data_IF_931838559038
#
_entry.id   IF_931838559038
#
_cell.length_a   1.000
_cell.length_b   1.000
_cell.length_c   1.000
_cell.angle_alpha   90.00
_cell.angle_beta   90.00
_cell.angle_gamma   90.00
#
_symmetry.space_group_name_H-M   'P 1'
#
loop_
_entity.id
_entity.type
_entity.pdbx_description
1 polymer ?
#
# COMPACT_ATOMS: atom_id res chain seq x y z
N UNK A 1 -56.04 27.09 -0.43
CA UNK A 1 -55.80 26.02 0.81
C UNK A 1 -55.32 24.93 0.30
N UNK A 2 -56.99 24.23 -0.64
CA UNK A 2 -56.56 22.68 -0.77
C UNK A 2 -56.06 22.56 -2.22
N UNK A 3 -55.29 22.75 -2.77
CA UNK A 3 -54.82 23.24 -4.14
C UNK A 3 -53.01 23.61 -3.29
N UNK A 4 -53.04 24.54 -2.62
CA UNK A 4 -51.74 24.44 -2.19
C UNK A 4 -51.28 23.67 -1.59
N UNK A 5 -52.06 22.89 -0.71
CA UNK A 5 -52.01 21.90 0.34
C UNK A 5 -51.02 20.51 -0.82
N UNK A 6 -52.13 20.35 -1.89
CA UNK A 6 -51.47 19.62 -2.92
C UNK A 6 -50.07 19.57 -3.45
N UNK A 7 -49.88 20.86 -3.91
CA UNK A 7 -48.35 21.32 -4.29
C UNK A 7 -47.49 21.13 -3.19
N UNK A 8 -47.27 21.18 -1.67
CA UNK A 8 -46.66 21.04 -0.80
C UNK A 8 -46.05 19.80 -0.79
N UNK A 9 -47.02 18.90 -0.79
CA UNK A 9 -47.01 17.26 -1.02
C UNK A 9 -46.02 16.84 -1.89
N UNK A 10 -46.70 16.94 -3.10
CA UNK A 10 -45.76 16.93 -4.37
C UNK A 10 -44.27 17.26 -4.09
N UNK A 11 -43.95 18.97 -3.97
CA UNK A 11 -43.01 19.13 -3.62
C UNK A 11 -41.64 18.15 -2.75
N UNK A 12 -42.52 17.59 -1.45
CA UNK A 12 -41.62 17.10 -0.65
C UNK A 12 -41.27 15.20 -0.99
N UNK A 13 -42.16 14.95 -1.98
CA UNK A 13 -41.94 13.91 -2.68
C UNK A 13 -41.04 13.76 -3.47
N UNK A 14 -40.97 14.61 -4.39
CA UNK A 14 -39.94 15.07 -5.34
C UNK A 14 -38.16 15.39 -4.80
N UNK A 15 -38.36 15.35 -3.79
CA UNK A 15 -36.89 15.90 -2.43
C UNK A 15 -36.38 14.39 -2.04
N UNK A 16 -37.74 13.59 -1.64
CA UNK A 16 -37.21 12.38 -1.16
C UNK A 16 -36.63 11.46 -2.17
N UNK A 17 -36.90 11.01 -3.07
CA UNK A 17 -36.71 10.60 -4.41
C UNK A 17 -35.02 11.05 -5.01
N UNK A 18 -34.78 12.21 -5.01
CA UNK A 18 -33.56 13.31 -5.53
C UNK A 18 -32.75 12.27 -4.56
N UNK A 19 -32.69 12.57 -2.98
CA UNK A 19 -31.96 12.04 -2.39
C UNK A 19 -31.62 10.43 -2.38
N UNK A 20 -32.34 9.33 -2.74
CA UNK A 20 -31.92 8.01 -3.02
C UNK A 20 -31.25 8.25 -3.92
N UNK A 21 -30.76 8.57 -5.25
CA UNK A 21 -30.23 8.71 -6.48
C UNK A 21 -29.05 9.18 -6.20
N UNK A 22 -28.64 10.46 -5.54
CA UNK A 22 -27.12 10.78 -5.02
C UNK A 22 -26.42 9.91 -4.62
N UNK A 23 -26.83 8.74 -3.10
CA UNK A 23 -26.14 7.84 -2.94
C UNK A 23 -25.71 6.87 -3.64
N UNK A 24 -26.27 6.30 -4.18
CA UNK A 24 -26.20 5.21 -5.34
C UNK A 24 -24.96 5.92 -6.42
N UNK A 25 -24.60 6.75 -6.26
CA UNK A 25 -23.65 7.38 -6.97
C UNK A 25 -22.03 7.27 -6.55
N UNK A 26 -22.34 7.78 -4.95
CA UNK A 26 -21.09 8.02 -4.21
C UNK A 26 -20.39 6.26 -4.10
N UNK A 27 -21.75 5.14 -4.00
CA UNK A 27 -20.31 4.31 -3.75
C UNK A 27 -20.34 3.38 -4.99
N UNK A 28 -20.45 3.41 -6.47
CA UNK A 28 -20.02 3.21 -7.79
C UNK A 28 -18.50 4.23 -8.00
N UNK A 29 -18.48 5.18 -7.37
CA UNK A 29 -17.17 6.22 -7.36
C UNK A 29 -16.29 5.79 -6.12
N UNK A 30 -16.52 5.25 -5.45
CA UNK A 30 -15.29 4.93 -4.06
C UNK A 30 -15.07 3.05 -4.74
N UNK A 31 -15.95 2.40 -5.41
CA UNK A 31 -15.73 1.20 -6.33
C UNK A 31 -14.32 1.86 -7.34
N UNK A 32 -14.62 2.36 -8.04
CA UNK A 32 -13.40 2.73 -9.15
C UNK A 32 -12.34 3.24 -8.73
N UNK A 33 -12.58 4.33 -7.54
CA UNK A 33 -11.69 4.69 -7.00
C UNK A 33 -10.33 3.33 -6.22
N UNK A 34 -10.93 2.54 -5.30
CA UNK A 34 -10.01 1.60 -5.09
C UNK A 34 -9.83 0.51 -6.06
N UNK A 35 -10.19 0.36 -7.60
CA UNK A 35 -9.91 -0.61 -8.41
C UNK A 35 -8.68 0.23 -9.00
N UNK A 36 -8.60 1.53 -8.98
CA UNK A 36 -7.38 2.23 -9.85
C UNK A 36 -6.55 2.35 -9.19
N UNK A 37 -6.32 2.70 -7.65
CA UNK A 37 -5.35 2.44 -6.85
C UNK A 37 -4.42 1.01 -6.54
N UNK A 38 -5.39 -0.03 -6.65
CA UNK A 38 -4.54 -1.67 -6.64
C UNK A 38 -3.86 -1.61 -8.32
N UNK A 39 -4.40 -1.27 -9.12
CA UNK A 39 -3.63 -1.53 -10.41
C UNK A 39 -2.13 -0.53 -10.27
N UNK A 40 -2.29 0.93 -9.78
CA UNK A 40 -0.87 1.55 -10.06
C UNK A 40 -0.13 1.07 -9.22
N UNK A 41 -0.10 -0.05 -8.05
CA UNK A 41 0.52 -0.28 -6.57
C UNK A 41 1.67 -1.34 -7.66
N UNK A 42 0.78 -2.28 -8.65
CA UNK A 42 1.17 -3.21 -9.00
C UNK A 42 2.34 -3.13 -10.30
N UNK A 43 1.52 -2.19 -11.26
CA UNK A 43 2.80 -1.89 -12.15
C UNK A 43 3.78 -1.25 -11.93
N UNK A 44 3.92 -0.49 -10.79
CA UNK A 44 5.19 -0.04 -10.50
C UNK A 44 6.61 -0.74 -9.77
N UNK A 45 6.06 -1.91 -9.12
CA UNK A 45 6.56 -2.95 -8.69
C UNK A 45 7.47 -3.68 -10.22
N UNK A 46 6.83 -3.85 -11.24
CA UNK A 46 7.52 -4.65 -12.48
C UNK A 46 8.35 -3.63 -12.72
N UNK A 47 8.53 -2.15 -12.89
CA UNK A 47 9.37 -1.22 -13.55
C UNK A 47 10.22 -1.03 -12.99
N UNK A 48 10.68 -1.06 -11.46
CA UNK A 48 11.87 -1.23 -10.49
C UNK A 48 12.87 -2.56 -11.07
N UNK A 49 12.18 -3.57 -11.44
CA UNK A 49 12.95 -5.32 -11.49
C UNK A 49 13.62 -4.75 -12.74
N UNK A 50 13.18 -4.21 -14.19
CA UNK A 50 13.29 -4.02 -15.56
C UNK A 50 14.09 -3.70 -15.39
N UNK A 51 15.49 -2.65 -14.95
CA UNK A 51 16.33 -1.82 -15.03
C UNK A 51 17.67 -3.06 -14.57
N UNK A 52 17.45 -4.14 -14.40
CA UNK A 52 18.53 -4.49 -13.28
C UNK A 52 19.88 -4.66 -14.67
N UNK A 53 20.87 -4.62 -14.64
CA UNK A 53 22.25 -5.13 -15.87
C UNK A 53 22.33 -6.84 -15.24
N UNK A 54 23.43 -7.34 -16.02
CA UNK A 54 23.69 -8.83 -15.79
C UNK A 54 24.31 -9.10 -14.96
N UNK A 55 25.59 -7.67 -14.63
CA UNK A 55 26.23 -8.05 -13.49
C UNK A 55 25.44 -7.86 -12.20
N UNK A 56 24.63 -7.07 -11.89
CA UNK A 56 23.58 -6.93 -10.82
C UNK A 56 22.62 -7.90 -10.33
N UNK A 57 22.45 -8.85 -11.52
CA UNK A 57 21.49 -10.13 -11.15
C UNK A 57 22.52 -10.88 -11.10
N UNK A 58 24.25 -11.57 -11.21
CA UNK A 58 24.63 -12.27 -10.45
C UNK A 58 24.69 -11.86 -9.43
N UNK A 59 25.45 -10.89 -9.18
CA UNK A 59 25.68 -10.29 -7.88
C UNK A 59 24.45 -10.43 -6.57
N UNK A 60 23.63 -10.23 -6.90
CA UNK A 60 22.04 -10.81 -5.93
C UNK A 60 22.07 -12.25 -5.85
N UNK A 61 22.26 -13.25 -7.03
CA UNK A 61 22.57 -14.10 -7.35
C UNK A 61 23.91 -15.14 -5.92
N UNK A 62 24.46 -14.35 -6.24
CA UNK A 62 25.99 -15.39 -5.08
C UNK A 62 25.23 -14.36 -4.36
N UNK A 63 25.28 -13.54 -3.46
CA UNK A 63 24.64 -12.71 -2.20
C UNK A 63 23.30 -13.70 -1.66
N UNK A 64 22.57 -13.82 -2.05
CA UNK A 64 21.32 -15.14 -1.90
C UNK A 64 21.86 -16.50 -1.64
N UNK A 65 23.15 -16.62 -2.77
CA UNK A 65 23.60 -17.92 -2.02
C UNK A 65 24.79 -18.12 -1.14
N UNK A 66 25.12 -17.28 -0.94
CA UNK A 66 26.21 -17.01 0.38
C UNK A 66 25.56 -17.01 1.51
N UNK A 67 24.28 -16.40 1.75
CA UNK A 67 23.68 -16.21 3.02
C UNK A 67 23.00 -17.49 2.92
N UNK A 68 22.84 -18.69 2.47
CA UNK A 68 22.01 -19.61 2.49
C UNK A 68 22.76 -20.92 3.83
N UNK A 69 21.59 -21.32 4.96
CA UNK A 69 22.56 -22.43 5.71
C UNK A 69 22.77 -23.71 5.13
N UNK A 70 22.58 -23.91 3.80
CA UNK A 70 23.25 -24.64 2.86
C UNK A 70 24.54 -24.36 2.62
N UNK A 71 25.29 -23.25 2.06
CA UNK A 71 26.37 -22.98 1.79
C UNK A 71 27.58 -23.45 2.45
N UNK A 72 26.59 -22.44 4.08
CA UNK A 72 27.64 -22.92 5.21
C UNK A 72 27.99 -24.18 5.43
N UNK A 73 27.03 -25.04 5.58
CA UNK A 73 27.01 -26.59 5.70
C UNK A 73 28.86 -27.04 5.10
N UNK A 74 28.01 -27.08 3.66
CA UNK A 74 29.25 -27.70 2.54
C UNK A 74 30.12 -27.16 2.68
N UNK A 75 30.27 -25.54 2.67
CA UNK A 75 31.85 -24.97 2.94
C UNK A 75 32.63 -25.36 4.31
N UNK A 76 32.05 -25.60 5.24
CA UNK A 76 32.88 -26.20 6.24
C UNK A 76 33.16 -27.80 6.76
N UNK A 77 31.97 -28.55 5.38
CA UNK A 77 32.38 -29.78 5.34
C UNK A 77 33.79 -29.95 4.32
N UNK A 78 33.21 -28.95 3.13
CA UNK A 78 34.63 -28.98 2.06
C UNK A 78 36.15 -28.75 2.88
N UNK A 79 35.91 -28.06 4.28
CA UNK A 79 37.15 -27.49 4.71
C UNK A 79 37.39 -28.48 5.80
N UNK A 80 36.61 -29.17 6.40
CA UNK A 80 37.37 -30.38 7.29
C UNK A 80 38.14 -31.67 6.04
N UNK A 81 36.88 -31.98 5.04
CA UNK A 81 37.70 -32.67 4.29
C UNK A 81 38.62 -32.83 3.64
N UNK A 82 39.32 -31.45 3.35
CA UNK A 82 40.32 -30.95 3.14
C UNK A 82 41.45 -31.04 4.02
N UNK A 83 41.48 -30.54 5.19
CA UNK A 83 42.10 -31.01 6.28
C UNK A 83 42.42 -32.41 6.54
N UNK A 84 41.37 -33.02 6.74
CA UNK A 84 41.70 -34.78 6.72
C UNK A 84 42.59 -35.08 5.81
N UNK A 85 41.89 -35.42 4.39
CA UNK A 85 42.97 -35.65 3.37
C UNK A 85 44.72 -35.52 3.56
N UNK A 86 44.94 -34.21 4.20
CA UNK A 86 46.19 -33.30 3.97
C UNK A 86 46.97 -34.05 4.94
N UNK A 87 45.91 -33.78 6.31
CA UNK A 87 46.64 -34.92 7.26
C UNK A 87 47.40 -36.13 7.27
N UNK A 88 46.43 -37.24 6.65
CA UNK A 88 45.82 -38.75 6.34
C UNK A 88 47.20 -38.51 5.34
N UNK A 89 47.36 -38.06 4.54
CA UNK A 89 48.61 -38.23 3.05
C UNK A 89 49.96 -37.80 3.62
N UNK A 90 50.69 -38.83 4.54
CA UNK A 90 51.77 -38.19 5.39
C UNK A 90 53.18 -38.69 3.90
N UNK A 91 53.08 -39.03 3.34
CA UNK A 91 54.00 -38.83 2.32
C UNK A 91 54.49 -37.98 1.45
N UNK A 92 52.95 -37.46 0.83
CA UNK A 92 53.24 -36.16 -0.06
C UNK A 92 52.03 -34.62 0.64
N UNK A 93 51.91 -34.56 1.19
CA UNK A 93 50.82 -33.62 1.78
C UNK A 93 51.00 -32.29 0.79
N UNK A 94 50.17 -32.18 0.35
CA UNK A 94 49.84 -31.04 -1.11
C UNK A 94 49.57 -29.89 -0.26
N UNK A 95 49.04 -29.36 0.94
CA UNK A 95 48.98 -28.19 2.17
C UNK A 95 49.50 -29.25 3.47
N UNK A 96 50.44 -28.84 3.81
CA UNK A 96 51.22 -29.27 5.08
C UNK A 96 50.33 -28.19 6.22
N UNK A 97 50.46 -28.46 7.59
CA UNK A 97 50.04 -27.82 8.37
C UNK A 97 51.38 -26.52 8.65
N UNK A 98 50.54 -25.36 8.40
CA UNK A 98 49.51 -25.28 8.88
C UNK A 98 48.16 -24.66 8.26
N UNK A 99 48.67 -25.12 6.67
CA UNK A 99 47.63 -25.15 5.74
C UNK A 99 47.65 -23.88 4.94
N UNK A 100 48.63 -23.10 4.33
CA UNK A 100 49.02 -21.90 3.69
C UNK A 100 48.48 -21.54 2.71
N UNK A 101 47.73 -22.92 1.63
CA UNK A 101 47.03 -22.76 0.31
C UNK A 101 45.93 -22.63 0.70
N UNK A 102 45.25 -23.46 1.79
CA UNK A 102 43.96 -22.90 1.94
C UNK A 102 43.51 -22.04 2.56
N UNK A 103 43.98 -21.09 3.23
CA UNK A 103 44.77 -19.93 4.06
C UNK A 103 44.78 -19.23 2.60
N UNK A 104 45.41 -19.03 2.05
CA UNK A 104 45.33 -18.02 0.66
C UNK A 104 44.01 -18.19 0.27
N UNK A 105 43.55 -19.62 -0.07
CA UNK A 105 42.38 -19.15 -1.06
C UNK A 105 40.99 -18.97 0.14
N UNK A 106 41.06 -19.06 1.18
CA UNK A 106 39.55 -18.49 1.83
C UNK A 106 39.87 -16.86 2.08
N UNK A 107 41.17 -16.46 1.97
CA UNK A 107 41.50 -14.72 2.22
C UNK A 107 40.99 -14.52 1.25
N UNK A 108 41.43 -14.80 -0.53
CA UNK A 108 40.87 -14.28 -1.64
C UNK A 108 39.46 -14.19 -1.91
N UNK A 109 39.39 -15.50 -1.58
CA UNK A 109 37.55 -15.43 -1.44
C UNK A 109 36.67 -14.42 -0.82
N UNK A 110 37.25 -14.31 0.19
CA UNK A 110 36.81 -13.69 1.47
C UNK A 110 36.77 -11.98 0.98
N UNK A 111 38.08 -11.61 0.07
CA UNK A 111 38.43 -10.37 -0.48
C UNK A 111 37.27 -10.26 -1.39
N UNK A 112 37.05 -10.90 -2.68
CA UNK A 112 36.04 -10.53 -3.63
C UNK A 112 34.58 -10.68 -2.88
N UNK A 113 34.06 -11.64 -2.08
CA UNK A 113 33.08 -11.57 -1.23
C UNK A 113 32.55 -10.22 -0.68
N UNK A 114 33.56 -9.69 0.18
CA UNK A 114 32.69 -8.53 0.97
C UNK A 114 32.41 -7.07 0.00
N UNK A 115 32.99 -7.36 -0.98
CA UNK A 115 32.42 -5.80 -1.90
C UNK A 115 31.37 -6.03 -2.55
N UNK A 116 30.91 -7.76 -3.33
CA UNK A 116 29.84 -8.12 -3.42
C UNK A 116 28.19 -8.08 -2.72
N UNK A 117 29.07 -8.71 -1.29
CA UNK A 117 27.75 -8.74 -0.54
C UNK A 117 27.45 -6.83 -0.40
N UNK A 118 28.36 -6.15 -0.19
CA UNK A 118 27.79 -4.66 -0.06
C UNK A 118 27.54 -4.23 -1.49
N UNK A 119 27.48 -4.62 -2.49
CA UNK A 119 26.54 -4.25 -3.78
C UNK A 119 25.57 -4.29 -3.55
N UNK A 120 25.29 -5.79 -3.38
CA UNK A 120 24.10 -6.61 -3.40
C UNK A 120 23.18 -5.89 -1.83
N UNK A 121 23.67 -5.24 -0.93
CA UNK A 121 23.15 -4.58 -0.11
C UNK A 121 22.84 -2.94 -0.18
N UNK A 122 23.73 -2.34 -0.52
CA UNK A 122 23.27 -1.11 -1.02
C UNK A 122 22.52 -0.95 -2.11
N UNK A 123 22.03 -2.26 -3.01
CA UNK A 123 21.06 -1.85 -3.78
C UNK A 123 20.02 -2.04 -3.40
N UNK A 124 20.04 -3.04 -2.03
CA UNK A 124 18.67 -4.01 -1.55
C UNK A 124 18.10 -2.25 -0.68
N UNK A 125 18.73 -1.58 0.01
CA UNK A 125 18.43 -0.17 0.74
C UNK A 125 18.64 0.68 -0.44
N UNK A 126 18.59 1.01 -1.64
CA UNK A 126 17.90 1.82 -2.59
C UNK A 126 16.58 1.81 -2.68
N UNK A 127 17.02 -0.07 -3.08
CA UNK A 127 14.98 -0.21 -3.30
C UNK A 127 14.07 -0.05 -2.42
N UNK A 128 14.62 -0.41 -0.91
CA UNK A 128 13.82 -0.49 0.45
C UNK A 128 13.19 1.09 0.55
N UNK A 129 14.16 1.73 0.06
CA UNK A 129 14.32 3.53 0.39
C UNK A 129 13.29 3.97 -0.83
N UNK A 130 13.79 3.38 -2.03
CA UNK A 130 12.19 3.99 -2.68
C UNK A 130 10.92 3.29 -2.80
N UNK A 131 10.51 2.18 -1.97
CA UNK A 131 9.40 1.76 -1.47
C UNK A 131 9.33 2.37 -0.56
N UNK A 132 9.87 2.64 0.39
CA UNK A 132 9.81 3.93 1.43
C UNK A 132 9.42 4.84 1.39
N UNK A 133 9.54 6.12 0.11
CA UNK A 133 9.46 7.45 -0.19
C UNK A 133 8.06 6.85 -0.75
N UNK A 134 7.79 5.96 -1.76
CA UNK A 134 6.92 5.84 -2.61
C UNK A 134 5.24 5.73 -1.35
N UNK A 135 5.49 4.34 -0.23
CA UNK A 135 4.96 4.51 0.73
C UNK A 135 4.30 5.81 1.47
N UNK A 136 4.93 6.61 1.72
CA UNK A 136 4.65 7.69 2.36
C UNK A 136 4.13 8.41 1.49
N UNK A 137 4.66 8.69 0.09
CA UNK A 137 3.73 9.60 -0.74
C UNK A 137 1.83 8.84 -1.02
N UNK A 138 2.03 7.90 -0.97
CA UNK A 138 0.73 6.97 -1.09
C UNK A 138 -0.19 7.65 0.10
N UNK A 139 0.97 7.43 1.21
CA UNK A 139 -0.14 7.85 2.77
C UNK A 139 -0.63 8.90 2.74
N UNK A 140 0.45 9.88 2.51
CA UNK A 140 -0.05 11.38 2.78
C UNK A 140 -1.37 11.96 1.29
N UNK A 141 -0.84 11.19 0.77
CA UNK A 141 -2.29 11.27 -0.33
C UNK A 141 -3.53 10.68 0.09
N UNK A 142 -3.38 9.77 0.49
CA UNK A 142 -4.79 9.14 1.61
C UNK A 142 -5.17 9.62 2.18
N UNK A 143 -4.53 10.26 3.29
CA UNK A 143 -4.98 11.79 4.21
C UNK A 143 -5.36 12.75 3.55
N UNK A 144 -5.11 13.22 2.37
CA UNK A 144 -5.55 14.45 2.27
C UNK A 144 -6.73 14.03 1.23
N UNK A 145 -7.09 12.49 0.46
CA UNK A 145 -8.23 12.35 0.19
C UNK A 145 -9.21 12.22 1.44
N UNK A 146 -8.90 11.70 2.55
CA UNK A 146 -9.98 11.63 3.83
C UNK A 146 -10.39 12.89 4.20
N UNK A 147 -9.30 13.67 3.96
CA UNK A 147 -9.43 15.43 4.71
C UNK A 147 -10.53 16.24 3.68
N UNK A 148 -10.35 15.34 2.74
CA UNK A 148 -11.60 16.19 1.32
C UNK A 148 -12.63 16.01 1.52
N UNK A 149 -13.05 14.04 1.88
CA UNK A 149 -13.96 13.82 1.91
C UNK A 149 -14.63 13.56 3.14
N UNK A 150 -14.32 14.22 4.07
CA UNK A 150 -14.82 14.60 5.47
C UNK A 150 -15.73 16.19 5.37
N UNK A 151 -14.55 16.84 4.59
CA UNK A 151 -15.34 18.26 3.98
C UNK A 151 -16.09 18.62 3.36
N UNK A 152 -16.09 17.71 2.51
CA UNK A 152 -17.17 17.42 1.52
C UNK A 152 -18.63 16.65 2.25
N UNK A 153 -18.37 16.25 3.18
CA UNK A 153 -19.86 15.54 4.16
C UNK A 153 -19.92 16.15 4.84
N UNK A 154 -19.14 16.91 5.53
CA UNK A 154 -19.93 17.65 6.35
C UNK A 154 -20.50 19.24 5.83
N UNK A 155 -20.31 19.62 4.43
CA UNK A 155 -21.02 20.54 3.81
C UNK A 155 -22.25 19.66 3.35
N UNK A 156 -22.27 18.75 2.71
CA UNK A 156 -23.63 17.75 2.64
C UNK A 156 -24.15 17.42 3.84
N UNK A 157 -23.85 17.45 5.12
CA UNK A 157 -24.48 17.55 5.94
C UNK A 157 -25.31 18.95 6.24
N UNK A 158 -24.24 19.87 6.69
CA UNK A 158 -24.85 21.17 6.46
C UNK A 158 -26.28 21.40 5.61
N UNK A 159 -26.23 21.23 4.26
CA UNK A 159 -26.82 21.19 2.89
C UNK A 159 -28.41 20.36 3.57
N UNK A 160 -28.01 18.60 3.92
CA UNK A 160 -29.11 18.48 4.65
C UNK A 160 -29.75 18.67 5.79
N UNK A 161 -29.11 19.42 6.36
CA UNK A 161 -30.09 19.98 8.21
C UNK A 161 -30.62 21.09 7.50
N UNK A 162 -30.40 22.16 6.71
CA UNK A 162 -31.29 23.30 6.04
C UNK A 162 -32.33 22.95 4.93
N UNK A 163 -32.27 22.11 4.53
CA UNK A 163 -32.89 21.21 4.07
C UNK A 163 -34.59 20.68 4.63
N UNK A 164 -34.01 20.09 6.04
CA UNK A 164 -34.55 19.93 7.10
C UNK A 164 -35.27 21.11 7.74
N UNK A 165 -34.92 21.85 8.02
CA UNK A 165 -35.02 23.08 9.00
C UNK A 165 -36.47 23.81 7.42
N UNK A 166 -36.28 23.83 6.36
CA UNK A 166 -37.09 24.73 5.26
C UNK A 166 -38.24 23.28 5.49
N UNK A 167 -38.03 21.85 5.37
CA UNK A 167 -39.24 21.13 5.61
C UNK A 167 -40.36 21.35 6.96
N UNK A 168 -39.32 21.93 8.35
CA UNK A 168 -40.54 21.83 9.20
C UNK A 168 -40.76 23.73 9.37
N UNK A 169 -40.51 24.50 8.40
CA UNK A 169 -41.19 25.93 8.83
C UNK A 169 -42.15 25.44 7.91
N UNK A 170 -42.25 24.84 6.98
CA UNK A 170 -43.21 24.56 5.48
C UNK A 170 -44.62 23.43 6.42
N UNK A 171 -43.79 22.57 7.53
CA UNK A 171 -45.07 22.03 8.31
C UNK A 171 -45.49 22.64 8.99
N UNK A 172 -44.84 23.35 9.54
CA UNK A 172 -45.29 24.80 10.75
C UNK A 172 -46.64 25.50 10.49
N UNK A 173 -46.03 26.06 8.84
CA UNK A 173 -47.24 27.01 8.04
C UNK A 173 -48.58 26.13 8.03
N UNK A 174 -48.16 25.16 7.30
CA UNK A 174 -49.17 24.18 7.10
C UNK A 174 -50.52 23.73 8.52
N UNK A 175 -49.64 23.30 9.91
CA UNK A 175 -50.11 23.52 10.89
C UNK A 175 -51.10 24.92 11.02
N UNK A 176 -50.52 25.81 11.23
CA UNK A 176 -51.17 26.91 11.20
C UNK A 176 -52.52 27.41 10.36
N UNK A 177 -52.33 27.00 8.93
CA UNK A 177 -53.02 27.40 7.95
C UNK A 177 -54.15 26.09 8.60
N UNK A 178 -54.31 25.22 8.77
CA UNK A 178 -54.93 24.28 9.36
C UNK A 178 -55.35 24.78 10.62
N UNK A 179 -54.98 25.14 11.88
CA UNK A 179 -55.28 25.72 13.09
C UNK A 179 -56.61 26.83 12.54
N UNK A 180 -56.36 28.09 11.41
CA UNK A 180 -57.10 28.80 11.19
C UNK A 180 -58.04 28.10 10.71
N UNK A 181 -58.25 27.36 9.65
CA UNK A 181 -59.22 26.75 9.30
C UNK A 181 -60.43 26.36 9.93
N UNK A 182 -59.86 25.19 11.08
CA UNK A 182 -60.95 24.67 12.27
C UNK A 182 -61.36 25.34 12.63
N UNK A 183 -60.73 26.71 13.26
CA UNK A 183 -60.90 27.71 14.57
C UNK A 183 -62.32 28.89 13.27
N UNK A 184 -62.04 29.02 11.75
CA UNK A 184 -63.27 29.63 10.92
C UNK A 184 -64.64 28.68 10.90
N UNK A 185 -64.01 27.35 10.98
CA UNK A 185 -65.54 25.79 10.62
C UNK A 185 -66.59 26.48 11.79
N UNK A 186 -65.57 26.88 13.30
CA UNK A 186 -66.36 26.67 14.48
C UNK A 186 -66.99 28.40 14.72
#
# INVERSE_FOLDING_TARGET
>A
LIELNKYRRLYLTSLIAQERGELAIIDLDVIDAIKNNSILSENIQNEIESELTLGEKVADKVALFGGSWSFIIVFFSFIAIWMIMNIWLLIKSFDPFPFILLNLILSCLAAIQAPIIMMSQNRQEQKDRQRGEHDYKINLKAELEIKLLSEKIDHLLVNQNKKLLEIQDVQTDYLEDLMKEIKRKK
#
